data_IF_510335894678
#
_entry.id   IF_510335894678
#
_cell.length_a   1.000
_cell.length_b   1.000
_cell.length_c   1.000
_cell.angle_alpha   90.00
_cell.angle_beta   90.00
_cell.angle_gamma   90.00
#
_symmetry.space_group_name_H-M   'P 1'
#
loop_
_entity.id
_entity.type
_entity.pdbx_description
1 polymer ?
#
# COMPACT_ATOMS: atom_id res chain seq x y z
N UNK A 1 1.45 -7.54 14.60
CA UNK A 1 1.93 -8.19 13.15
C UNK A 1 3.63 -7.57 13.59
N UNK A 2 4.51 -8.50 13.40
CA UNK A 2 6.17 -8.23 13.25
C UNK A 2 5.80 -7.48 11.55
N UNK A 3 6.68 -6.27 11.33
CA UNK A 3 7.17 -6.26 10.08
C UNK A 3 8.71 -5.85 9.93
N UNK A 4 9.10 -6.86 9.54
CA UNK A 4 10.79 -7.07 9.32
C UNK A 4 10.31 -6.27 7.19
N UNK A 5 12.42 -6.19 7.20
CA UNK A 5 11.98 -5.97 5.85
C UNK A 5 11.42 -6.49 4.72
N UNK A 6 11.78 -8.36 5.03
CA UNK A 6 11.21 -8.97 3.65
C UNK A 6 9.83 -8.89 3.60
N UNK A 7 9.47 -8.86 4.88
CA UNK A 7 7.49 -8.82 4.85
C UNK A 7 7.03 -7.37 4.59
N UNK A 8 7.86 -6.32 4.69
CA UNK A 8 7.67 -5.01 4.25
C UNK A 8 7.37 -5.39 2.21
N UNK A 9 8.46 -5.88 1.83
CA UNK A 9 8.92 -6.02 0.69
C UNK A 9 7.96 -6.81 0.03
N UNK A 10 7.11 -7.93 0.31
CA UNK A 10 7.08 -8.84 0.14
C UNK A 10 5.05 -8.35 -0.27
N UNK A 11 5.12 -7.87 0.92
CA UNK A 11 3.41 -6.89 1.26
C UNK A 11 3.61 -5.42 -0.08
N UNK A 12 4.28 -4.70 -0.63
CA UNK A 12 4.92 -3.73 -1.27
C UNK A 12 4.42 -5.08 -2.43
N UNK A 13 5.30 -5.63 -3.27
CA UNK A 13 5.11 -6.26 -4.62
C UNK A 13 3.24 -7.11 -4.73
N UNK A 14 2.63 -7.44 -3.35
CA UNK A 14 1.74 -7.63 -3.88
C UNK A 14 0.48 -6.68 -3.66
N UNK A 15 0.72 -5.85 -3.33
CA UNK A 15 0.18 -4.28 -3.18
C UNK A 15 0.28 -3.91 -4.47
N UNK A 16 1.16 -3.87 -5.38
CA UNK A 16 1.75 -3.20 -6.55
C UNK A 16 0.61 -4.35 -7.45
N UNK A 17 0.84 -5.41 -7.28
CA UNK A 17 -0.25 -5.85 -8.38
C UNK A 17 -1.87 -6.07 -8.13
N UNK A 18 -2.19 -5.34 -7.43
CA UNK A 18 -3.66 -5.36 -7.18
C UNK A 18 -4.06 -3.60 -7.31
N UNK A 19 -3.92 -3.39 -8.50
CA UNK A 19 -4.29 -1.74 -8.60
C UNK A 19 -5.74 -1.54 -8.59
N UNK A 20 -6.65 -2.26 -8.29
CA UNK A 20 -8.32 -2.19 -7.34
C UNK A 20 -7.73 -1.28 -6.53
N UNK A 21 -7.07 -1.69 -4.94
CA UNK A 21 -6.45 -1.43 -4.16
C UNK A 21 -6.14 0.31 -3.85
N UNK A 22 -5.24 0.88 -5.16
CA UNK A 22 -4.58 1.50 -4.58
C UNK A 22 -5.14 2.75 -5.76
N UNK A 23 -5.01 2.68 -7.14
CA UNK A 23 -5.19 3.05 -8.80
C UNK A 23 -6.69 3.62 -8.94
N UNK A 24 -7.01 4.84 -8.79
CA UNK A 24 -8.51 5.74 -8.34
C UNK A 24 -9.38 5.24 -9.90
N UNK A 25 -8.01 5.66 -11.31
CA UNK A 25 -8.80 5.15 -12.40
C UNK A 25 -8.98 3.41 -12.87
N UNK A 26 -8.70 2.36 -11.79
CA UNK A 26 -8.57 1.35 -12.10
C UNK A 26 -10.78 0.69 -11.99
N UNK A 27 -11.10 0.73 -12.78
CA UNK A 27 -12.62 0.02 -13.09
C UNK A 27 -13.24 -0.33 -11.61
N UNK A 28 -12.04 -1.53 -10.62
CA UNK A 28 -12.29 -2.08 -9.64
C UNK A 28 -12.38 -1.63 -8.37
N UNK A 29 -11.89 -0.27 -8.40
CA UNK A 29 -11.58 0.68 -7.35
C UNK A 29 -12.49 1.05 -6.89
N UNK A 30 -13.88 1.24 -7.35
CA UNK A 30 -15.23 1.87 -7.06
C UNK A 30 -15.94 0.36 -6.62
N UNK A 31 -15.51 -0.44 -7.06
CA UNK A 31 -16.43 -2.06 -6.41
C UNK A 31 -15.59 -2.25 -5.06
N UNK A 32 -16.68 -2.53 -4.04
CA UNK A 32 -16.65 -2.54 -2.68
C UNK A 32 -16.10 -4.02 -2.36
N UNK A 33 -16.40 -5.24 -3.27
CA UNK A 33 -16.40 -6.34 -3.02
C UNK A 33 -15.22 -6.96 -3.32
N UNK A 34 -14.49 -6.03 -5.48
CA UNK A 34 -13.11 -6.34 -5.78
C UNK A 34 -12.21 -6.18 -4.54
N UNK A 35 -12.05 -4.81 -3.97
CA UNK A 35 -11.32 -3.82 -3.08
C UNK A 35 -11.04 -4.97 -1.94
N UNK A 36 -12.38 -5.68 -1.53
CA UNK A 36 -12.64 -6.90 -0.05
C UNK A 36 -11.86 -8.17 -0.86
N UNK A 37 -11.92 -8.40 -2.04
CA UNK A 37 -11.27 -9.39 -2.52
C UNK A 37 -9.78 -9.43 -2.55
N UNK A 38 -9.26 -8.40 -3.68
CA UNK A 38 -7.85 -7.94 -3.21
C UNK A 38 -6.94 -7.77 -1.87
N UNK A 39 -7.98 -7.15 -1.11
CA UNK A 39 -7.37 -7.02 0.68
C UNK A 39 -7.12 -8.58 0.91
N UNK A 40 -8.03 -9.72 1.07
CA UNK A 40 -8.08 -10.73 1.09
C UNK A 40 -6.76 -12.23 0.29
N UNK A 41 -6.66 -11.38 -0.94
CA UNK A 41 -6.09 -12.00 -1.76
C UNK A 41 -4.45 -11.82 -1.24
N UNK A 42 -4.68 -10.51 -0.91
CA UNK A 42 -3.00 -10.15 0.02
C UNK A 42 -2.82 -10.82 1.27
N UNK A 43 -3.81 -10.80 1.92
CA UNK A 43 -3.71 -11.54 3.38
C UNK A 43 -3.15 -13.16 3.23
N UNK A 44 -4.03 -14.13 1.86
CA UNK A 44 -3.39 -15.48 1.72
C UNK A 44 -2.45 -15.60 1.28
N UNK A 45 -1.85 -14.38 0.59
CA UNK A 45 -0.35 -14.59 0.09
C UNK A 45 0.91 -13.76 0.59
N UNK A 46 0.55 -13.25 2.16
CA UNK A 46 1.84 -12.90 2.90
C UNK A 46 1.86 -14.16 3.76
N UNK A 47 1.72 -15.08 3.33
CA UNK A 47 2.27 -16.28 4.39
C UNK A 47 2.66 -16.11 5.56
N UNK A 48 2.17 -15.20 6.20
CA UNK A 48 2.26 -14.81 7.20
C UNK A 48 0.63 -14.63 7.88
N UNK A 49 0.81 -14.77 9.37
CA UNK A 49 -0.51 -14.50 9.70
C UNK A 49 -0.89 -13.11 10.37
N UNK A 50 -1.63 -12.79 9.70
CA UNK A 50 -1.79 -11.16 9.72
C UNK A 50 -3.44 -10.96 8.88
N UNK A 51 -3.83 -9.77 9.99
CA UNK A 51 -5.18 -9.29 9.92
C UNK A 51 -5.12 -8.15 8.66
N UNK A 52 -6.39 -8.08 7.72
CA UNK A 52 -7.19 -7.22 7.38
C UNK A 52 -6.78 -5.54 7.92
N UNK A 53 -6.97 -5.82 9.18
CA UNK A 53 -6.56 -4.62 9.79
C UNK A 53 -5.48 -3.94 9.99
N UNK A 54 -4.29 -5.16 10.17
CA UNK A 54 -2.75 -4.84 10.14
C UNK A 54 -2.26 -4.25 8.76
N UNK A 55 -3.15 -5.09 7.61
CA UNK A 55 -2.28 -4.69 5.95
C UNK A 55 -3.04 -2.86 6.03
N UNK A 56 -3.89 -2.75 6.32
CA UNK A 56 -4.93 -1.49 5.87
C UNK A 56 -3.86 -0.70 6.69
N UNK A 57 -3.44 -0.79 8.08
CA UNK A 57 -2.72 0.06 9.12
C UNK A 57 -1.17 0.59 8.55
N UNK A 58 -0.28 -0.77 8.13
CA UNK A 58 0.78 -0.91 7.22
C UNK A 58 0.80 -0.09 5.97
N UNK A 59 -0.27 -0.32 5.38
CA UNK A 59 -0.45 0.92 3.72
C UNK A 59 -0.39 1.99 3.96
N UNK A 60 -1.24 2.65 5.43
CA UNK A 60 -1.85 3.60 5.79
C UNK A 60 -0.02 4.52 6.29
N UNK A 61 0.56 3.80 7.07
CA UNK A 61 1.84 3.89 7.80
C UNK A 61 2.59 4.52 6.25
N UNK A 62 3.37 3.91 5.58
CA UNK A 62 3.89 3.71 3.97
C UNK A 62 3.21 4.99 3.55
N UNK A 63 1.98 5.23 3.09
CA UNK A 63 1.37 6.26 1.89
C UNK A 63 1.93 7.48 3.00
N UNK A 64 1.90 7.58 4.13
CA UNK A 64 1.97 8.60 5.14
C UNK A 64 3.35 9.47 5.04
N UNK A 65 4.18 8.22 5.02
CA UNK A 65 5.93 8.35 4.61
C UNK A 65 6.02 9.15 3.54
N UNK A 66 5.23 8.00 2.77
CA UNK A 66 5.66 9.04 1.17
C UNK A 66 5.24 9.96 0.92
N UNK A 67 4.43 10.43 1.73
CA UNK A 67 3.60 11.95 0.88
C UNK A 67 4.60 12.79 1.71
N UNK A 68 5.11 12.35 2.83
CA UNK A 68 6.26 13.24 3.34
C UNK A 68 7.56 13.52 2.60
N UNK A 69 7.57 12.67 2.03
CA UNK A 69 9.18 12.52 1.36
C UNK A 69 8.87 13.07 -0.08
N UNK A 70 7.74 12.87 -0.50
CA UNK A 70 6.80 13.80 -1.71
C UNK A 70 7.11 15.23 -1.95
N UNK A 71 6.38 15.57 -0.37
CA UNK A 71 6.37 16.95 -0.04
C UNK A 71 7.97 17.56 0.42
N UNK A 72 8.66 17.09 0.95
CA UNK A 72 10.31 17.26 0.71
C UNK A 72 11.04 17.58 -0.51
N UNK A 73 10.69 16.51 -1.24
CA UNK A 73 11.49 16.54 -2.63
C UNK A 73 10.69 17.65 -3.67
N UNK A 74 9.72 17.77 -3.35
CA UNK A 74 8.83 19.24 -4.15
C UNK A 74 9.16 20.67 -3.72
N UNK A 75 9.57 20.26 -2.74
CA UNK A 75 9.96 21.66 -1.65
C UNK A 75 11.81 21.58 -2.56
N UNK A 76 12.47 20.46 -2.63
CA UNK A 76 14.00 21.39 -2.84
C UNK A 76 14.15 21.32 -4.31
N UNK A 77 12.77 20.97 -5.34
CA UNK A 77 13.01 21.17 -6.63
C UNK A 77 12.81 22.85 -7.01
N UNK A 78 11.85 23.74 -5.80
CA UNK A 78 11.46 25.12 -5.86
C UNK A 78 12.89 26.12 -5.10
N UNK A 79 14.00 25.62 -4.76
CA UNK A 79 14.89 26.44 -4.32
C UNK A 79 16.04 26.51 -4.70
N UNK A 80 15.94 25.89 -5.92
CA UNK A 80 17.14 25.88 -7.01
C UNK A 80 16.96 26.41 -8.11
N UNK A 81 16.20 27.48 -8.39
CA UNK A 81 16.17 28.81 -9.51
C UNK A 81 16.29 30.47 -8.72
#
# INVERSE_FOLDING_TARGET
MNWDKETVIRFLELYQMNPCIWDPQNEGHKNRQRVKDAWNTIKDNMGVPCSLQDLKKKKESLMSAYRGYKTKFRVKDLDQV
#
